data_IF_476533151025
#
_entry.id   IF_476533151025
#
_cell.length_a   1.000
_cell.length_b   1.000
_cell.length_c   1.000
_cell.angle_alpha   90.00
_cell.angle_beta   90.00
_cell.angle_gamma   90.00
#
_symmetry.space_group_name_H-M   'P 1'
#
loop_
_entity.id
_entity.type
_entity.pdbx_description
1 polymer ?
#
# COMPACT_ATOMS: atom_id res chain seq x y z
N UNK A 1 -3.63 22.26 4.41
CA UNK A 1 -3.83 20.62 4.11
C UNK A 1 -2.96 20.10 5.53
N UNK A 2 -4.36 19.57 6.07
CA UNK A 2 -4.03 18.72 6.81
C UNK A 2 -2.89 17.35 6.69
N UNK A 3 -2.03 17.24 7.42
CA UNK A 3 -1.13 16.18 6.88
C UNK A 3 -1.75 14.78 7.18
N UNK A 4 -2.06 14.11 6.54
CA UNK A 4 -2.41 12.80 6.60
C UNK A 4 -1.76 11.96 7.36
N UNK A 5 -2.62 11.01 8.77
CA UNK A 5 -1.82 10.64 9.67
C UNK A 5 -1.42 9.39 9.35
N UNK A 6 -0.23 8.66 8.68
CA UNK A 6 -0.48 6.82 8.34
C UNK A 6 -0.65 5.88 8.92
N UNK A 7 -1.53 5.38 8.59
CA UNK A 7 -2.36 4.05 9.19
C UNK A 7 -1.31 2.85 8.94
N UNK A 8 -1.93 1.69 9.94
CA UNK A 8 -1.28 0.37 9.24
C UNK A 8 -2.34 -0.07 8.03
N UNK A 9 -3.51 0.36 8.36
CA UNK A 9 -4.44 0.04 7.11
C UNK A 9 -4.32 0.56 6.21
N UNK A 10 -3.81 1.92 5.86
CA UNK A 10 -3.20 2.31 4.34
C UNK A 10 -1.74 1.79 4.40
N UNK A 11 -1.09 0.91 4.82
CA UNK A 11 0.18 -0.04 4.29
C UNK A 11 -0.37 -1.37 4.04
N UNK A 12 -1.61 -1.67 4.53
CA UNK A 12 -2.39 -3.26 4.01
C UNK A 12 -3.13 -2.65 2.83
N UNK A 13 -3.87 -1.73 2.59
CA UNK A 13 -4.21 -0.97 1.29
C UNK A 13 -3.20 -1.39 0.36
N UNK A 14 -2.03 -0.64 0.28
CA UNK A 14 -0.74 -0.51 -0.58
C UNK A 14 -0.52 -2.08 -0.83
N UNK A 15 -0.47 -2.80 0.66
CA UNK A 15 0.24 -4.39 0.26
C UNK A 15 -0.90 -5.29 -0.54
N UNK A 16 -2.03 -4.90 -0.44
CA UNK A 16 -2.78 -5.61 -1.55
C UNK A 16 -2.86 -5.15 -2.96
N UNK A 17 -2.33 -3.59 -3.16
CA UNK A 17 -2.36 -2.92 -4.23
C UNK A 17 -0.49 -3.77 -4.90
N UNK A 18 0.19 -3.72 -3.81
CA UNK A 18 1.18 -4.58 -4.63
C UNK A 18 1.28 -5.88 -4.73
N UNK A 19 0.48 -7.13 -4.24
CA UNK A 19 0.24 -8.79 -4.38
C UNK A 19 -1.28 -8.79 -5.52
N UNK A 20 -2.14 -8.23 -5.42
CA UNK A 20 -3.04 -8.11 -6.48
C UNK A 20 -3.55 -7.04 -7.04
N UNK A 21 -2.91 -5.55 -7.03
CA UNK A 21 -3.38 -4.74 -7.39
C UNK A 21 -3.03 -4.67 -9.48
N UNK A 22 -3.79 -4.33 -9.93
CA UNK A 22 -3.30 -3.99 -11.52
C UNK A 22 -3.03 -2.81 -11.59
N UNK A 23 -1.71 -2.64 -11.20
CA UNK A 23 -1.07 -1.04 -11.14
C UNK A 23 -0.87 -0.29 -12.25
N UNK A 24 -1.07 -1.06 -13.16
CA UNK A 24 -1.61 0.04 -14.80
C UNK A 24 -2.25 0.69 -15.08
N UNK A 25 -3.29 0.32 -14.02
CA UNK A 25 -4.58 1.20 -13.72
C UNK A 25 -4.37 2.23 -12.59
N UNK A 26 -4.09 3.61 -13.16
CA UNK A 26 -3.45 4.65 -12.46
C UNK A 26 -4.78 5.36 -11.88
N UNK A 27 -6.15 5.04 -12.23
CA UNK A 27 -6.83 5.63 -11.85
C UNK A 27 -7.67 4.79 -10.71
N UNK A 28 -7.22 3.63 -10.62
CA UNK A 28 -7.90 2.86 -9.28
C UNK A 28 -7.19 3.07 -8.01
N UNK A 29 -5.91 3.75 -8.33
CA UNK A 29 -4.82 3.89 -6.85
C UNK A 29 -5.42 5.55 -6.62
N UNK A 30 -5.55 6.71 -7.65
CA UNK A 30 -6.16 7.90 -7.21
C UNK A 30 -7.32 7.53 -6.72
N UNK A 31 -8.12 6.86 -6.70
CA UNK A 31 -9.58 6.82 -6.23
C UNK A 31 -9.52 6.41 -5.19
N UNK A 32 -8.74 5.69 -4.84
CA UNK A 32 -8.54 4.59 -3.69
C UNK A 32 -7.97 5.43 -2.55
N UNK A 33 -6.95 6.13 -2.51
CA UNK A 33 -5.77 6.71 -1.97
C UNK A 33 -6.74 8.24 -1.62
N UNK A 34 -7.90 8.78 -2.72
CA UNK A 34 -8.15 9.55 -2.11
C UNK A 34 -9.65 9.93 -1.28
N UNK A 35 -10.16 8.30 -1.59
CA UNK A 35 -11.43 7.82 -0.98
C UNK A 35 -10.82 7.76 0.88
N UNK A 36 -9.49 7.18 0.86
CA UNK A 36 -8.77 7.32 2.07
C UNK A 36 -8.42 8.56 3.03
N UNK A 37 -8.67 9.75 2.06
CA UNK A 37 -8.10 10.94 2.69
C UNK A 37 -6.32 10.96 2.46
N UNK A 38 -5.83 10.05 1.64
CA UNK A 38 -4.53 9.79 1.49
C UNK A 38 -3.50 10.59 0.10
N UNK A 39 -4.70 10.44 -0.76
CA UNK A 39 -4.05 10.93 -1.87
C UNK A 39 -3.46 9.91 -3.07
N UNK A 40 -4.05 9.55 -4.05
CA UNK A 40 -3.40 9.17 -4.45
C UNK A 40 -1.87 8.79 -5.46
N UNK A 41 -0.94 9.79 -5.11
CA UNK A 41 0.31 9.73 -5.09
C UNK A 41 1.29 8.95 -3.99
N UNK A 42 0.44 9.20 -2.75
CA UNK A 42 0.68 8.82 -1.58
C UNK A 42 0.85 7.27 -1.35
N UNK A 43 -0.41 6.81 -1.36
CA UNK A 43 -1.00 5.52 -2.16
C UNK A 43 0.27 5.05 -2.93
N UNK A 44 0.26 5.75 -4.03
CA UNK A 44 1.38 5.13 -5.05
C UNK A 44 2.90 4.71 -4.36
N UNK A 45 3.49 6.05 -3.58
CA UNK A 45 4.23 5.47 -2.69
C UNK A 45 4.50 4.50 -1.56
N UNK A 46 3.34 4.09 -1.13
CA UNK A 46 3.53 3.20 -0.03
C UNK A 46 3.58 1.76 -0.99
N UNK A 47 2.61 1.56 -2.19
CA UNK A 47 2.74 0.68 -2.99
C UNK A 47 4.55 0.14 -3.38
N UNK A 48 5.13 1.41 -3.59
CA UNK A 48 6.50 1.43 -4.13
C UNK A 48 7.24 0.81 -2.78
N UNK A 49 7.38 1.18 -1.55
CA UNK A 49 7.88 0.46 -0.44
C UNK A 49 7.78 -0.72 -0.78
N UNK A 50 6.89 -1.45 -0.77
CA UNK A 50 6.22 -2.88 -0.90
C UNK A 50 7.31 -3.17 -2.13
N UNK A 51 7.05 -2.88 -3.23
CA UNK A 51 8.10 -3.52 -4.51
C UNK A 51 9.65 -3.25 -3.81
N UNK A 52 10.55 -2.25 -3.35
CA UNK A 52 11.57 -2.48 -2.68
C UNK A 52 11.82 -3.76 -1.70
N UNK A 53 10.39 -3.45 -0.73
CA UNK A 53 10.95 -5.14 0.06
C UNK A 53 10.46 -5.86 -0.04
N UNK A 54 10.19 -6.36 -1.24
CA UNK A 54 10.17 -7.48 -2.13
C UNK A 54 11.27 -7.78 -3.28
N UNK A 55 12.13 -6.57 -2.99
CA UNK A 55 13.60 -7.00 -4.07
C UNK A 55 13.29 -6.80 -5.71
N UNK A 56 12.13 -5.85 -5.84
CA UNK A 56 11.78 -5.21 -7.53
C UNK A 56 11.53 -3.89 -7.52
N UNK A 57 11.99 -3.34 -6.19
CA UNK A 57 11.97 -1.70 -6.66
C UNK A 57 13.36 -1.24 -6.34
N UNK A 58 13.11 0.16 -6.83
CA UNK A 58 14.05 1.23 -6.83
C UNK A 58 14.35 2.07 -5.93
N UNK A 59 13.61 1.93 -4.85
CA UNK A 59 13.87 2.56 -3.51
C UNK A 59 15.18 1.96 -2.89
N UNK A 60 15.64 2.89 -2.22
CA UNK A 60 17.17 2.78 -1.16
C UNK A 60 16.47 2.49 -0.16
N UNK A 61 15.74 3.12 0.70
CA UNK A 61 14.44 3.32 1.84
C UNK A 61 13.34 3.20 1.69
N UNK A 62 12.69 2.08 2.49
CA UNK A 62 11.82 1.59 2.76
C UNK A 62 11.04 1.88 3.77
N UNK A 63 9.70 2.80 3.80
CA UNK A 63 9.26 3.07 5.14
C UNK A 63 8.92 2.12 6.32
N UNK A 64 9.65 1.96 7.56
CA UNK A 64 9.85 1.06 8.57
C UNK A 64 8.49 0.49 9.25
N UNK A 65 7.28 1.24 8.78
CA UNK A 65 5.91 0.52 8.87
C UNK A 65 5.69 -0.39 7.98
N UNK A 66 5.99 -0.12 6.83
CA UNK A 66 5.85 -1.03 5.39
C UNK A 66 5.95 -2.29 5.49
N UNK A 67 7.51 -1.70 6.02
CA UNK A 67 8.31 -3.41 6.28
C UNK A 67 7.39 -4.07 7.76
N UNK A 68 7.35 -3.81 8.44
CA UNK A 68 6.24 -4.34 9.56
C UNK A 68 4.98 -5.37 9.13
N UNK A 69 4.66 -4.49 8.20
CA UNK A 69 2.87 -4.80 7.52
C UNK A 69 3.29 -5.86 6.54
N UNK A 70 4.63 -5.93 5.85
CA UNK A 70 4.82 -6.82 4.88
C UNK A 70 5.48 -8.15 5.49
N UNK A 71 5.93 -8.11 6.51
CA UNK A 71 6.34 -9.27 8.14
C UNK A 71 5.28 -9.79 7.98
N UNK A 72 4.01 -8.92 8.81
CA UNK A 72 2.95 -9.48 9.17
C UNK A 72 1.91 -10.42 8.26
N UNK A 73 2.07 -9.37 6.85
CA UNK A 73 0.90 -9.86 6.18
C UNK A 73 1.17 -10.30 4.64
N UNK A 74 2.22 -10.61 4.49
CA UNK A 74 2.55 -10.69 3.06
C UNK A 74 2.43 -12.32 2.89
N UNK A 75 1.94 -12.82 3.65
CA UNK A 75 1.59 -14.16 3.67
C UNK A 75 0.04 -14.41 3.24
N UNK A 76 -0.61 -13.50 3.78
CA UNK A 76 -1.84 -13.44 3.22
C UNK A 76 -2.46 -13.49 2.13
N UNK A 77 -3.78 -14.20 1.86
CA UNK A 77 -4.48 -13.98 0.28
C UNK A 77 -5.32 -12.83 0.07
N UNK A 78 -5.42 -12.99 -1.20
CA UNK A 78 -6.47 -11.43 -1.18
C UNK A 78 -7.62 -11.43 -0.62
N UNK A 79 -8.80 -12.53 0.15
CA UNK A 79 -9.47 -12.08 0.91
C UNK A 79 -8.99 -11.35 1.95
N UNK A 80 -8.48 -12.20 2.53
CA UNK A 80 -8.04 -11.58 3.76
C UNK A 80 -7.18 -10.16 4.20
N UNK A 81 -6.73 -9.47 2.89
CA UNK A 81 -6.03 -8.44 2.58
C UNK A 81 -7.38 -7.34 2.41
N UNK A 82 -8.06 -7.82 1.23
CA UNK A 82 -9.45 -7.06 1.91
C UNK A 82 -9.93 -6.71 2.97
N UNK A 83 -10.11 -8.01 3.67
CA UNK A 83 -11.06 -7.61 5.04
C UNK A 83 -10.09 -6.85 5.94
N UNK A 84 -8.50 -6.98 6.00
CA UNK A 84 -8.14 -5.97 7.07
C UNK A 84 -8.11 -4.77 6.41
N UNK A 85 -8.01 -4.06 5.28
CA UNK A 85 -7.50 -2.96 4.88
C UNK A 85 -9.02 -1.76 4.15
N UNK A 86 -10.11 -3.03 4.48
CA UNK A 86 -11.29 -2.27 4.31
C UNK A 86 -11.91 -1.74 3.00
N UNK A 87 -11.39 -2.97 2.07
CA UNK A 87 -11.71 -2.93 0.56
C UNK A 87 -12.75 -4.00 -0.13
#
# INVERSE_FOLDING_TARGET
>A
MKRHHWTEEDDIVALYFYKFGDLRRSSSLEVVGDNRGMGGGSLRMRVANFRAIGGGGSLDHAAQQSRSVYQRYAHLSEVELRKLGGL
#
